data_IF_757670503516
#
_entry.id   IF_757670503516
#
_cell.length_a   1.000
_cell.length_b   1.000
_cell.length_c   1.000
_cell.angle_alpha   90.00
_cell.angle_beta   90.00
_cell.angle_gamma   90.00
#
_symmetry.space_group_name_H-M   'P 1'
#
loop_
_entity.id
_entity.type
_entity.pdbx_description
1 polymer ?
#
# COMPACT_ATOMS: atom_id res chain seq x y z
N UNK A 1 -13.85 46.43 15.58
CA UNK A 1 -12.58 47.33 15.86
C UNK A 1 -13.17 48.39 16.84
N UNK A 2 -12.48 48.65 18.33
CA UNK A 2 -13.59 49.94 18.89
C UNK A 2 -12.71 50.74 18.85
N UNK A 3 -13.53 52.39 18.65
CA UNK A 3 -12.67 53.43 18.55
C UNK A 3 -11.81 54.13 19.42
N UNK A 4 -10.79 54.53 19.08
CA UNK A 4 -9.65 55.43 19.80
C UNK A 4 -10.21 55.70 21.14
N UNK A 5 -11.09 56.18 21.72
CA UNK A 5 -11.62 56.12 23.25
C UNK A 5 -12.21 55.41 23.58
N UNK A 6 -12.54 54.59 22.87
CA UNK A 6 -13.42 53.11 23.81
C UNK A 6 -12.03 51.49 24.24
N UNK A 7 -11.23 51.78 23.37
CA UNK A 7 -10.13 50.85 23.49
C UNK A 7 -8.93 50.78 24.65
N UNK A 8 -8.79 52.28 24.91
CA UNK A 8 -7.81 52.32 26.23
C UNK A 8 -8.63 52.12 27.27
N UNK A 9 -10.13 52.40 27.60
CA UNK A 9 -11.55 51.76 28.45
C UNK A 9 -11.64 50.54 28.74
N UNK A 10 -11.39 49.86 27.96
CA UNK A 10 -11.69 48.54 27.97
C UNK A 10 -13.49 48.70 27.56
N UNK A 11 -13.68 49.93 27.09
CA UNK A 11 -15.38 49.95 26.99
C UNK A 11 -16.14 49.22 25.30
N UNK A 12 -17.28 48.43 25.34
CA UNK A 12 -18.18 48.19 24.39
C UNK A 12 -17.93 49.10 23.90
N UNK A 13 -17.61 49.20 22.48
CA UNK A 13 -17.76 50.50 21.18
C UNK A 13 -19.07 49.43 19.64
N UNK A 14 -20.14 49.78 20.55
CA UNK A 14 -20.87 49.12 19.52
C UNK A 14 -21.91 50.02 19.39
N UNK A 15 -22.33 50.01 17.89
CA UNK A 15 -23.35 51.24 17.35
C UNK A 15 -24.73 50.48 17.98
N UNK A 16 -25.85 51.44 18.54
CA UNK A 16 -27.33 51.17 18.57
C UNK A 16 -28.00 51.39 17.10
N UNK A 17 -28.82 50.20 16.98
CA UNK A 17 -29.54 50.31 16.32
C UNK A 17 -30.30 51.72 15.65
N UNK A 18 -30.01 52.12 14.35
CA UNK A 18 -30.57 53.22 13.68
C UNK A 18 -29.31 54.43 14.03
N UNK A 19 -28.20 54.30 14.81
CA UNK A 19 -26.74 55.29 14.59
C UNK A 19 -25.54 54.61 14.18
N UNK A 20 -25.04 55.57 13.55
CA UNK A 20 -23.94 55.44 13.16
C UNK A 20 -22.36 55.11 13.72
N UNK A 21 -22.38 55.90 14.82
CA UNK A 21 -21.78 56.02 16.04
C UNK A 21 -22.40 55.09 17.46
N UNK A 22 -20.91 54.70 18.02
CA UNK A 22 -21.09 54.09 19.33
C UNK A 22 -21.68 54.50 20.41
N UNK A 23 -22.52 53.57 21.00
CA UNK A 23 -23.62 54.10 21.95
C UNK A 23 -22.59 54.97 23.54
N UNK A 24 -21.54 54.90 23.49
CA UNK A 24 -20.64 55.54 24.42
C UNK A 24 -20.27 57.05 24.11
N UNK A 25 -19.79 56.81 22.58
CA UNK A 25 -19.75 58.34 21.83
C UNK A 25 -20.83 58.92 21.93
N UNK A 26 -21.92 58.67 21.01
CA UNK A 26 -23.44 59.10 21.55
C UNK A 26 -23.65 59.61 22.39
N UNK A 27 -23.55 59.00 23.65
CA UNK A 27 -24.13 60.20 24.93
C UNK A 27 -23.23 60.87 25.31
N UNK A 28 -22.28 60.83 24.92
CA UNK A 28 -21.33 61.89 25.03
C UNK A 28 -21.51 63.18 24.48
N UNK A 29 -21.92 62.99 23.03
CA UNK A 29 -21.74 64.29 21.93
C UNK A 29 -20.12 64.05 21.21
N UNK A 30 -19.47 63.24 21.47
CA UNK A 30 -18.35 63.29 20.42
C UNK A 30 -18.44 62.25 19.31
N UNK A 31 -17.87 62.72 18.31
CA UNK A 31 -17.36 61.99 17.09
C UNK A 31 -17.26 61.10 17.27
N UNK A 32 -17.37 59.88 16.98
CA UNK A 32 -16.90 58.08 17.17
C UNK A 32 -15.86 57.66 15.58
N UNK A 33 -14.57 57.69 16.04
CA UNK A 33 -13.89 57.03 14.90
C UNK A 33 -14.10 55.60 14.82
N UNK A 34 -14.61 55.11 14.87
CA UNK A 34 -14.95 53.37 15.05
C UNK A 34 -15.80 53.43 14.18
N UNK A 35 -15.68 52.42 12.64
CA UNK A 35 -16.63 51.78 11.70
C UNK A 35 -17.33 51.04 13.24
N UNK A 36 -18.16 51.34 13.51
CA UNK A 36 -19.21 50.31 14.53
C UNK A 36 -19.92 49.38 13.72
N UNK A 37 -19.64 48.18 13.76
CA UNK A 37 -20.44 46.93 13.46
C UNK A 37 -21.82 47.06 14.38
N UNK A 38 -22.56 47.23 13.75
CA UNK A 38 -24.47 47.10 14.47
C UNK A 38 -24.74 45.55 14.98
N UNK A 39 -25.73 45.63 15.77
CA UNK A 39 -25.71 44.47 16.61
C UNK A 39 -26.23 43.63 15.46
N UNK A 40 -27.30 43.71 15.13
CA UNK A 40 -27.98 43.20 13.76
C UNK A 40 -26.69 42.77 12.64
N UNK A 41 -25.27 43.42 12.47
CA UNK A 41 -24.34 42.81 11.43
C UNK A 41 -24.20 41.59 12.72
N UNK A 42 -23.54 41.72 13.73
CA UNK A 42 -22.36 40.88 14.29
C UNK A 42 -23.71 39.68 15.10
N UNK A 43 -25.12 39.71 15.22
CA UNK A 43 -25.91 38.20 15.00
C UNK A 43 -25.70 37.98 13.68
N UNK A 44 -25.91 38.58 12.74
CA UNK A 44 -26.13 37.45 11.17
C UNK A 44 -24.12 36.94 11.51
N UNK A 45 -23.56 37.54 11.51
CA UNK A 45 -22.35 36.87 11.43
C UNK A 45 -22.34 36.06 12.48
N UNK A 46 -22.75 35.79 13.38
CA UNK A 46 -22.84 34.55 14.18
C UNK A 46 -24.02 34.10 13.77
N UNK A 47 -25.19 33.94 13.34
CA UNK A 47 -26.37 33.06 12.46
C UNK A 47 -25.77 32.59 11.39
N UNK A 48 -24.68 32.84 10.66
CA UNK A 48 -23.97 32.70 9.24
C UNK A 48 -22.55 31.69 9.67
N UNK A 49 -21.54 31.70 11.09
CA UNK A 49 -20.55 31.03 11.17
C UNK A 49 -20.83 29.90 11.77
N UNK A 50 -22.19 29.93 12.71
CA UNK A 50 -22.34 28.31 13.37
C UNK A 50 -23.11 27.21 12.35
N UNK A 51 -23.69 27.38 11.20
CA UNK A 51 -23.67 26.41 10.09
C UNK A 51 -22.27 25.91 9.12
N UNK A 52 -21.42 26.61 9.21
CA UNK A 52 -20.13 26.49 8.71
C UNK A 52 -19.37 25.99 10.06
N UNK A 53 -19.68 26.13 11.40
CA UNK A 53 -18.47 25.40 12.30
C UNK A 53 -19.34 24.20 11.88
N UNK A 54 -20.86 23.51 11.66
CA UNK A 54 -21.26 22.06 11.90
C UNK A 54 -20.91 21.60 10.62
N UNK A 55 -20.63 22.29 9.30
CA UNK A 55 -20.12 21.40 8.21
C UNK A 55 -18.85 21.38 8.44
N UNK A 56 -17.69 22.31 9.12
CA UNK A 56 -16.66 21.60 9.02
C UNK A 56 -16.30 20.68 10.30
N UNK A 57 -17.04 20.54 11.52
CA UNK A 57 -17.09 19.11 12.53
C UNK A 57 -17.68 18.25 11.40
N UNK A 58 -18.71 18.42 10.43
CA UNK A 58 -19.17 16.89 10.06
C UNK A 58 -18.15 16.73 8.58
N UNK A 59 -17.32 17.57 8.48
CA UNK A 59 -16.11 17.30 7.77
C UNK A 59 -15.11 16.62 7.94
N UNK A 60 -14.72 17.32 9.37
CA UNK A 60 -13.31 16.66 10.38
C UNK A 60 -13.90 15.37 10.74
N UNK A 61 -14.99 14.76 11.13
CA UNK A 61 -15.92 13.45 11.64
C UNK A 61 -15.21 12.97 9.92
N UNK A 62 -15.73 12.80 9.08
CA UNK A 62 -15.67 12.30 7.53
C UNK A 62 -13.87 12.19 7.54
N UNK A 63 -13.28 13.24 7.84
CA UNK A 63 -11.61 12.50 7.16
C UNK A 63 -10.93 11.57 8.33
N UNK A 64 -11.42 11.61 9.51
CA UNK A 64 -11.04 10.70 11.07
C UNK A 64 -11.59 9.45 10.30
N UNK A 65 -12.73 8.88 9.55
CA UNK A 65 -13.53 7.42 9.43
C UNK A 65 -12.29 7.25 8.33
N UNK A 66 -11.66 8.33 7.17
CA UNK A 66 -11.02 7.43 6.25
C UNK A 66 -9.53 7.51 6.38
N UNK A 67 -9.02 8.06 7.67
CA UNK A 67 -7.77 7.96 8.16
C UNK A 67 -7.47 6.55 8.81
N UNK A 68 -8.87 6.25 9.47
CA UNK A 68 -8.88 4.77 9.96
C UNK A 68 -8.87 3.82 8.68
N UNK A 69 -9.90 3.86 7.87
CA UNK A 69 -9.76 3.01 6.85
C UNK A 69 -8.23 2.97 6.33
N UNK A 70 -7.68 4.04 6.06
CA UNK A 70 -6.10 4.17 5.42
C UNK A 70 -5.38 2.96 6.39
N UNK A 71 -5.66 3.48 7.22
CA UNK A 71 -4.53 2.82 8.30
C UNK A 71 -5.33 1.26 8.61
N UNK A 72 -6.28 0.82 8.65
CA UNK A 72 -6.80 -0.36 8.36
C UNK A 72 -6.11 -1.67 6.90
N UNK A 73 -6.12 -0.33 6.02
CA UNK A 73 -5.49 -0.88 5.11
C UNK A 73 -4.11 -1.17 4.71
N UNK A 74 -3.82 0.15 5.33
CA UNK A 74 -1.79 0.05 5.33
C UNK A 74 -1.44 -1.31 6.43
N UNK A 75 -2.43 -1.74 7.09
CA UNK A 75 -2.20 -3.03 8.18
C UNK A 75 -1.89 -4.47 7.52
N UNK A 76 -3.17 -4.47 7.02
CA UNK A 76 -3.71 -5.67 5.87
C UNK A 76 -2.38 -5.46 5.16
N UNK A 77 -2.02 -4.59 4.26
CA UNK A 77 -0.65 -4.33 3.53
C UNK A 77 0.57 -4.90 3.93
N UNK A 78 0.36 -4.52 5.53
CA UNK A 78 2.09 -4.65 5.76
C UNK A 78 2.13 -6.12 6.16
N UNK A 79 1.04 -6.76 6.20
CA UNK A 79 1.01 -7.53 6.85
C UNK A 79 0.78 -9.30 5.73
N UNK A 80 0.43 -8.30 4.44
CA UNK A 80 0.47 -9.25 3.09
C UNK A 80 1.95 -9.09 2.29
N UNK A 81 2.81 -7.97 3.03
CA UNK A 81 3.91 -8.17 2.32
C UNK A 81 4.68 -8.82 3.19
N UNK A 82 4.27 -8.95 4.86
CA UNK A 82 5.44 -9.85 5.82
C UNK A 82 4.88 -11.50 5.32
N UNK A 83 3.69 -11.68 4.75
CA UNK A 83 3.58 -12.94 4.05
C UNK A 83 4.11 -13.73 3.27
N UNK A 84 4.07 -12.64 2.06
CA UNK A 84 5.03 -12.53 0.99
C UNK A 84 6.59 -12.96 1.14
N UNK A 85 6.89 -12.04 1.94
CA UNK A 85 8.39 -12.83 2.40
C UNK A 85 8.62 -13.97 2.57
N UNK A 86 7.73 -14.08 4.13
CA UNK A 86 7.53 -15.55 4.79
C UNK A 86 7.52 -16.89 3.54
N UNK A 87 7.02 -16.45 2.34
CA UNK A 87 6.38 -18.11 1.49
C UNK A 87 7.61 -17.88 0.47
N UNK A 88 7.57 -16.47 0.17
CA UNK A 88 9.65 -16.63 -0.61
C UNK A 88 10.66 -17.14 0.00
N UNK A 89 10.79 -16.52 1.50
CA UNK A 89 12.18 -17.00 2.01
C UNK A 89 11.50 -18.83 2.24
N UNK A 90 10.59 -19.09 2.71
CA UNK A 90 10.21 -20.69 2.89
C UNK A 90 10.59 -21.06 1.76
N UNK A 91 10.02 -21.08 0.36
CA UNK A 91 10.34 -21.51 -0.71
C UNK A 91 11.56 -21.47 -1.42
N UNK A 92 12.62 -20.29 -0.99
CA UNK A 92 14.00 -20.86 -1.71
C UNK A 92 14.62 -21.62 -0.32
N UNK A 93 14.66 -21.33 1.04
CA UNK A 93 14.74 -22.94 1.68
C UNK A 93 14.61 -24.06 1.37
N UNK A 94 13.33 -24.68 0.99
CA UNK A 94 12.63 -25.64 0.07
C UNK A 94 13.96 -26.30 -1.06
N UNK A 95 13.83 -25.50 -2.31
CA UNK A 95 14.68 -25.07 -3.45
C UNK A 95 15.93 -25.82 -2.92
N UNK A 96 16.56 -24.96 -2.22
CA UNK A 96 17.88 -24.99 -1.84
C UNK A 96 18.41 -26.36 -1.12
N UNK A 97 17.06 -26.93 -0.13
CA UNK A 97 17.42 -28.37 0.16
C UNK A 97 17.30 -28.99 -0.88
N UNK A 98 16.23 -29.31 -1.82
CA UNK A 98 15.94 -30.23 -2.49
C UNK A 98 17.12 -30.16 -3.67
N UNK A 99 17.72 -29.22 -4.10
CA UNK A 99 19.02 -29.24 -5.18
C UNK A 99 20.29 -29.49 -4.31
N UNK A 100 20.25 -29.23 -2.75
CA UNK A 100 21.79 -29.86 -2.19
C UNK A 100 21.21 -31.46 -2.19
N UNK A 101 19.85 -32.05 -2.08
CA UNK A 101 19.64 -33.41 -1.82
C UNK A 101 19.90 -34.12 -3.19
N UNK A 102 19.97 -33.05 -4.26
CA UNK A 102 19.92 -33.79 -5.38
C UNK A 102 21.78 -34.06 -5.73
N UNK A 103 22.12 -32.51 -5.70
CA UNK A 103 23.66 -32.84 -5.50
C UNK A 103 24.48 -33.87 -4.69
N UNK A 104 23.98 -34.20 -3.40
CA UNK A 104 24.27 -35.30 -3.14
C UNK A 104 24.15 -37.36 -3.51
N UNK A 105 22.66 -37.46 -3.58
CA UNK A 105 22.49 -38.32 -4.84
C UNK A 105 23.17 -38.19 -6.01
N UNK A 106 23.62 -37.55 -6.74
CA UNK A 106 24.01 -37.11 -8.25
C UNK A 106 25.52 -37.72 -7.47
N UNK A 107 26.46 -37.24 -6.73
CA UNK A 107 27.82 -37.63 -6.47
C UNK A 107 27.77 -39.29 -6.04
N UNK A 108 26.78 -40.03 -5.41
CA UNK A 108 26.62 -41.04 -5.02
C UNK A 108 26.44 -42.11 -5.88
N UNK A 109 25.45 -41.75 -6.98
CA UNK A 109 25.61 -42.32 -8.08
C UNK A 109 26.70 -41.89 -9.03
N UNK A 110 27.52 -41.03 -9.17
CA UNK A 110 28.80 -40.85 -10.04
C UNK A 110 29.97 -42.22 -9.23
N UNK A 111 29.88 -42.07 -7.96
CA UNK A 111 30.76 -43.38 -7.45
C UNK A 111 30.29 -44.43 -7.95
N UNK A 112 28.98 -44.53 -7.96
CA UNK A 112 28.79 -46.11 -8.10
C UNK A 112 28.79 -46.45 -9.37
N UNK A 113 29.08 -45.64 -10.15
CA UNK A 113 28.52 -45.77 -11.63
C UNK A 113 30.25 -46.41 -12.08
N UNK A 114 31.30 -45.29 -11.14
CA UNK A 114 32.97 -45.14 -11.40
C UNK A 114 33.39 -46.97 -10.84
N UNK A 115 32.74 -47.17 -9.89
CA UNK A 115 32.85 -48.43 -9.35
C UNK A 115 32.60 -49.83 -10.12
N UNK A 116 31.10 -49.55 -10.57
CA UNK A 116 30.62 -50.67 -11.60
C UNK A 116 31.78 -50.29 -13.23
N UNK A 117 31.91 -49.22 -13.38
CA UNK A 117 32.89 -49.46 -14.80
C UNK A 117 34.44 -49.84 -14.07
N UNK A 118 35.07 -49.88 -12.77
CA UNK A 118 36.23 -50.38 -12.50
C UNK A 118 36.13 -52.09 -12.56
N UNK A 119 34.96 -51.94 -11.43
CA UNK A 119 34.37 -53.43 -11.47
C UNK A 119 34.46 -54.05 -13.06
N UNK A 120 33.44 -53.69 -14.01
CA UNK A 120 33.62 -54.60 -15.26
C UNK A 120 35.09 -54.11 -15.78
N UNK A 121 36.39 -53.41 -15.50
CA UNK A 121 37.93 -53.26 -16.46
C UNK A 121 38.31 -54.32 -15.64
N UNK A 122 38.05 -54.39 -14.51
CA UNK A 122 38.78 -55.87 -13.40
C UNK A 122 38.10 -57.18 -13.83
N UNK A 123 37.44 -57.46 -14.90
CA UNK A 123 36.80 -58.64 -15.35
C UNK A 123 35.83 -59.37 -14.93
N UNK A 124 34.91 -58.32 -14.01
CA UNK A 124 33.68 -58.91 -13.19
C UNK A 124 32.21 -59.15 -14.44
N UNK A 125 32.34 -60.84 -15.02
CA UNK A 125 31.81 -60.87 -15.91
C UNK A 125 30.19 -60.99 -15.95
N UNK A 126 29.17 -60.41 -14.95
CA UNK A 126 27.99 -60.04 -14.97
C UNK A 126 27.47 -59.61 -14.60
N UNK A 127 28.08 -58.07 -14.85
CA UNK A 127 27.21 -56.74 -14.93
C UNK A 127 26.42 -56.49 -16.54
N UNK A 128 24.98 -57.27 -16.51
CA UNK A 128 23.86 -56.73 -17.38
C UNK A 128 23.86 -55.74 -17.64
N UNK A 129 24.49 -55.23 -19.00
CA UNK A 129 23.67 -53.66 -19.53
C UNK A 129 22.62 -54.12 -19.80
N UNK A 130 21.89 -52.93 -19.27
CA UNK A 130 20.46 -52.84 -19.78
C UNK A 130 19.81 -52.13 -20.55
N UNK A 131 20.99 -51.46 -21.19
CA UNK A 131 20.80 -50.50 -22.52
C UNK A 131 20.54 -51.56 -23.40
N UNK A 132 21.49 -52.63 -23.28
CA UNK A 132 20.75 -53.59 -24.72
C UNK A 132 19.67 -54.89 -24.29
N UNK A 133 19.62 -54.81 -23.10
CA UNK A 133 18.40 -55.85 -23.09
C UNK A 133 17.37 -54.81 -23.27
N UNK A 134 16.82 -53.12 -23.21
CA UNK A 134 15.72 -52.94 -24.21
C UNK A 134 16.07 -52.34 -25.15
N UNK A 135 16.90 -52.38 -25.69
CA UNK A 135 17.06 -52.20 -27.13
C UNK A 135 16.88 -53.54 -28.16
N UNK A 136 17.02 -54.46 -27.68
CA UNK A 136 16.64 -55.73 -28.27
C UNK A 136 14.95 -56.44 -28.18
N UNK A 137 14.08 -55.49 -27.55
CA UNK A 137 12.88 -55.54 -27.51
C UNK A 137 12.01 -54.14 -27.52
N UNK A 138 12.24 -53.80 -29.02
CA UNK A 138 11.10 -52.69 -29.41
C UNK A 138 11.51 -51.87 -30.58
N UNK A 139 11.23 -52.55 -31.49
CA UNK A 139 10.71 -51.11 -32.52
C UNK A 139 9.85 -50.94 -32.43
N UNK A 140 9.06 -49.98 -31.45
CA UNK A 140 8.14 -49.65 -31.12
C UNK A 140 7.44 -48.32 -30.52
N UNK A 141 7.99 -47.52 -31.36
CA UNK A 141 7.84 -45.57 -31.00
C UNK A 141 6.92 -45.57 -30.65
N UNK A 142 6.42 -45.35 -29.17
CA UNK A 142 5.57 -44.19 -28.89
C UNK A 142 6.51 -43.44 -27.84
N UNK A 143 6.69 -42.43 -28.46
CA UNK A 143 6.70 -40.79 -28.30
C UNK A 143 5.63 -40.39 -27.55
N UNK A 144 5.26 -40.60 -26.18
CA UNK A 144 4.51 -40.07 -25.28
C UNK A 144 5.02 -38.60 -24.83
N UNK A 145 5.16 -38.15 -25.56
CA UNK A 145 5.59 -36.42 -25.01
C UNK A 145 4.87 -36.03 -24.05
N UNK A 146 5.11 -36.57 -22.51
CA UNK A 146 4.91 -35.71 -21.10
C UNK A 146 4.82 -34.10 -22.09
N UNK A 147 3.98 -33.42 -22.39
CA UNK A 147 3.88 -32.21 -21.71
C UNK A 147 4.61 -31.53 -20.59
N UNK A 148 5.27 -31.98 -19.83
CA UNK A 148 5.27 -31.58 -18.62
C UNK A 148 4.69 -29.62 -19.02
N UNK A 149 3.63 -29.31 -18.33
CA UNK A 149 3.86 -27.86 -18.20
C UNK A 149 4.31 -27.09 -17.57
N UNK A 150 4.99 -26.56 -17.87
CA UNK A 150 6.54 -25.43 -17.57
C UNK A 150 5.54 -24.81 -17.62
N UNK A 151 4.60 -24.10 -16.33
CA UNK A 151 4.35 -23.36 -15.95
C UNK A 151 5.73 -22.25 -16.21
N UNK A 152 5.68 -21.08 -17.16
CA UNK A 152 6.68 -20.32 -16.91
C UNK A 152 6.43 -19.42 -15.63
N UNK A 153 7.04 -19.30 -14.72
CA UNK A 153 7.13 -18.39 -13.81
C UNK A 153 6.76 -16.75 -14.17
N UNK A 154 7.76 -17.10 -15.26
CA UNK A 154 7.82 -14.87 -15.89
C UNK A 154 6.74 -14.27 -16.37
N UNK A 155 5.47 -15.27 -16.78
CA UNK A 155 4.67 -14.41 -17.17
C UNK A 155 3.32 -14.41 -16.42
N UNK A 156 3.56 -14.08 -15.48
CA UNK A 156 2.54 -13.60 -14.27
C UNK A 156 3.20 -12.51 -13.77
N UNK A 157 4.39 -11.86 -14.41
CA UNK A 157 5.39 -10.94 -13.50
C UNK A 157 5.37 -9.28 -14.62
N UNK A 158 4.93 -9.83 -16.03
CA UNK A 158 4.45 -8.44 -16.99
C UNK A 158 3.32 -8.35 -16.58
N UNK A 159 2.05 -8.37 -16.14
CA UNK A 159 1.03 -7.64 -16.02
C UNK A 159 0.99 -6.68 -14.77
N UNK A 160 1.82 -6.71 -14.13
CA UNK A 160 1.87 -5.84 -12.46
C UNK A 160 2.19 -4.45 -12.81
N UNK A 161 3.33 -4.27 -13.77
CA UNK A 161 3.88 -2.91 -14.35
C UNK A 161 3.29 -1.83 -14.89
N UNK A 162 2.24 -2.09 -15.32
CA UNK A 162 1.41 -1.42 -16.10
C UNK A 162 -0.14 -0.96 -15.14
N UNK A 163 0.15 0.03 -13.99
CA UNK A 163 -0.53 1.12 -13.62
C UNK A 163 -0.03 2.08 -12.45
N UNK A 164 0.44 2.57 -12.60
CA UNK A 164 0.98 4.29 -11.98
C UNK A 164 1.25 4.79 -12.48
N UNK A 165 1.14 4.55 -13.45
CA UNK A 165 0.81 5.82 -14.25
C UNK A 165 0.00 6.60 -15.25
N UNK A 166 -1.32 6.53 -14.67
CA UNK A 166 -2.83 6.78 -15.05
C UNK A 166 -3.68 7.13 -14.21
N UNK A 167 -3.24 7.84 -13.18
CA UNK A 167 -4.31 8.60 -12.63
C UNK A 167 -3.35 10.12 -11.57
N UNK A 168 -3.51 10.91 -12.81
CA UNK A 168 -2.97 12.11 -12.52
C UNK A 168 -3.05 13.04 -13.88
N UNK A 169 -3.72 13.39 -14.05
CA UNK A 169 -4.66 14.60 -14.62
C UNK A 169 -5.77 14.07 -15.51
N UNK A 170 -7.14 14.87 -14.49
CA UNK A 170 -7.96 15.34 -15.91
C UNK A 170 -8.48 16.38 -13.86
N UNK A 171 -8.10 17.52 -14.02
CA UNK A 171 -8.62 18.60 -13.12
C UNK A 171 -7.46 19.51 -13.78
N UNK A 172 -8.12 20.10 -14.79
CA UNK A 172 -7.77 21.62 -15.20
C UNK A 172 -8.35 22.07 -16.27
#
# INVERSE_FOLDING_TARGET
MPCIYCAPRGLQCWAKDGHTYCSQCTRRGRKCDGKGVTYLKADRFVAEKRPLEREEEVTEAELLQLQKQLDECLNRLMLLRQQRWQFSKRGSEMLHRNVKTLDELEAVENTESFAAVEAQLLGASDIIDWGEVFSAEGSGGNSSVVAGYFWSFDSFWSAANFDVYRIGCWLE
#
